data_IF_984340426879
#
_entry.id   IF_984340426879
#
_cell.length_a   1.000
_cell.length_b   1.000
_cell.length_c   1.000
_cell.angle_alpha   90.00
_cell.angle_beta   90.00
_cell.angle_gamma   90.00
#
_symmetry.space_group_name_H-M   'P 1'
#
loop_
_entity.id
_entity.type
_entity.pdbx_description
1 polymer ?
#
# COMPACT_ATOMS: atom_id res chain seq x y z
N UNK A 1 5.55 10.09 6.43
CA UNK A 1 5.73 9.04 6.93
C UNK A 1 6.49 7.73 6.43
N UNK A 2 7.65 8.22 6.18
CA UNK A 2 8.95 7.35 5.73
C UNK A 2 10.31 7.96 5.67
N UNK A 3 11.00 6.90 6.59
CA UNK A 3 12.27 7.17 6.98
C UNK A 3 13.37 6.77 6.29
N UNK A 4 14.19 7.05 6.22
CA UNK A 4 15.63 6.44 4.95
C UNK A 4 16.35 6.18 6.19
N UNK A 5 16.85 5.26 6.17
CA UNK A 5 17.87 4.56 6.95
C UNK A 5 19.58 4.74 6.42
N UNK A 6 20.70 4.67 7.43
CA UNK A 6 21.89 4.77 6.85
C UNK A 6 22.04 3.57 5.37
N UNK A 7 21.59 1.94 5.88
CA UNK A 7 22.29 1.59 4.49
C UNK A 7 21.21 1.65 2.89
N UNK A 8 20.15 2.21 3.11
CA UNK A 8 18.89 2.44 2.38
C UNK A 8 20.00 3.74 1.82
N UNK A 9 20.21 5.11 2.41
CA UNK A 9 21.25 6.28 1.61
C UNK A 9 22.14 5.88 0.98
N UNK A 10 22.79 4.68 1.68
CA UNK A 10 24.38 4.38 1.13
C UNK A 10 23.71 3.62 -0.45
N UNK A 11 23.46 2.90 -0.53
CA UNK A 11 22.14 2.12 -1.78
C UNK A 11 22.05 2.91 -2.18
N UNK A 12 21.33 3.74 -2.30
CA UNK A 12 20.55 5.36 -3.08
C UNK A 12 21.57 5.70 -3.73
N UNK A 13 22.77 5.97 -3.34
CA UNK A 13 24.05 6.97 -3.54
C UNK A 13 24.62 6.11 -4.64
N UNK A 14 24.94 4.61 -4.54
CA UNK A 14 25.38 3.84 -5.66
C UNK A 14 25.01 3.71 -6.20
N UNK A 15 23.44 3.37 -6.71
CA UNK A 15 22.38 3.73 -7.66
C UNK A 15 22.76 4.61 -8.55
N UNK A 16 22.52 5.92 -7.85
CA UNK A 16 22.80 7.17 -8.42
C UNK A 16 24.16 7.17 -9.11
N UNK A 17 25.28 7.04 -9.00
CA UNK A 17 26.17 7.12 -9.43
C UNK A 17 26.62 6.06 -10.58
N UNK A 18 25.93 5.11 -10.44
CA UNK A 18 25.89 4.11 -11.24
C UNK A 18 25.32 4.64 -12.71
N UNK A 19 24.41 5.66 -12.94
CA UNK A 19 23.43 6.11 -14.05
C UNK A 19 22.74 5.40 -14.94
N UNK A 20 22.56 4.11 -13.86
CA UNK A 20 21.85 2.99 -14.48
C UNK A 20 20.68 3.32 -15.46
N UNK A 21 19.97 3.21 -16.87
CA UNK A 21 19.10 3.02 -17.10
C UNK A 21 18.34 2.32 -16.91
N UNK A 22 17.21 2.24 -15.64
CA UNK A 22 16.21 1.18 -14.73
C UNK A 22 15.46 2.19 -13.57
N UNK A 23 14.51 1.15 -13.77
CA UNK A 23 13.52 1.48 -12.66
C UNK A 23 13.22 1.02 -11.32
N UNK A 24 13.67 1.08 -10.07
CA UNK A 24 14.35 0.90 -8.78
C UNK A 24 12.85 0.59 -8.25
N UNK A 25 12.09 -0.38 -7.89
CA UNK A 25 11.68 -0.91 -6.83
C UNK A 25 12.11 -0.81 -5.12
N UNK A 26 11.11 -0.13 -4.52
CA UNK A 26 11.74 0.13 -3.25
C UNK A 26 10.81 -0.83 -1.99
N UNK A 27 11.24 -1.72 -0.91
CA UNK A 27 10.76 -2.49 -0.36
C UNK A 27 10.18 -1.89 1.06
N UNK A 28 9.15 -1.69 1.79
CA UNK A 28 8.79 -1.40 2.77
C UNK A 28 9.19 -2.57 4.44
N UNK A 29 10.09 -1.79 4.94
CA UNK A 29 9.58 -2.09 6.51
C UNK A 29 8.39 -1.30 7.72
N UNK A 30 7.81 -2.65 8.04
CA UNK A 30 6.66 -1.33 8.29
C UNK A 30 6.79 -0.95 9.80
N UNK A 31 6.33 0.00 10.11
CA UNK A 31 6.77 0.77 11.42
C UNK A 31 5.01 0.84 11.86
N UNK A 32 4.12 0.46 12.96
CA UNK A 32 2.92 0.23 13.52
C UNK A 32 3.17 1.02 15.20
N UNK A 33 2.30 1.82 15.50
CA UNK A 33 2.19 2.07 16.77
C UNK A 33 3.70 2.47 17.67
N UNK A 34 4.47 2.69 16.78
CA UNK A 34 5.73 2.87 17.70
C UNK A 34 6.40 1.81 17.45
N UNK A 35 6.19 1.05 16.70
CA UNK A 35 6.80 -0.62 16.95
C UNK A 35 7.34 -0.95 15.53
N UNK A 36 8.34 -1.13 15.29
CA UNK A 36 8.87 -1.65 14.10
C UNK A 36 8.08 -3.41 13.87
N UNK A 37 7.13 -3.59 12.93
CA UNK A 37 6.93 -5.02 12.59
C UNK A 37 8.10 -6.16 12.00
N UNK A 38 9.31 -6.09 12.51
CA UNK A 38 10.39 -7.31 12.30
C UNK A 38 9.89 -8.63 11.20
N UNK A 39 9.50 -8.88 11.69
CA UNK A 39 8.86 -10.66 11.56
C UNK A 39 7.81 -10.00 10.47
N UNK A 40 7.27 -9.22 9.77
CA UNK A 40 6.20 -8.78 9.23
C UNK A 40 6.72 -8.79 7.32
N UNK A 41 6.53 -10.33 6.92
CA UNK A 41 6.35 -9.97 5.49
C UNK A 41 5.55 -8.99 4.87
N UNK A 42 6.47 -8.07 4.53
CA UNK A 42 5.89 -7.00 3.33
C UNK A 42 6.19 -7.04 2.18
N UNK A 43 5.03 -7.58 1.14
CA UNK A 43 5.15 -7.99 -0.09
C UNK A 43 5.01 -6.72 -1.29
N UNK A 44 5.14 -5.24 -0.47
CA UNK A 44 5.10 -4.32 -0.98
C UNK A 44 6.19 -4.05 -1.83
N UNK A 45 6.11 -3.23 -3.41
CA UNK A 45 7.55 -3.09 -3.60
C UNK A 45 6.71 -2.39 -4.46
N UNK A 46 7.32 -0.65 -4.37
CA UNK A 46 6.62 0.48 -5.06
C UNK A 46 8.03 0.64 -6.03
N UNK A 47 7.44 2.09 -7.44
CA UNK A 47 8.72 2.18 -8.31
C UNK A 47 8.90 3.62 -7.75
N UNK A 48 9.62 3.84 -7.20
CA UNK A 48 10.03 5.62 -6.69
C UNK A 48 11.20 5.98 -7.36
N UNK A 49 12.21 5.18 -7.86
CA UNK A 49 13.94 6.01 -8.37
C UNK A 49 13.93 4.83 -9.43
N UNK A 50 13.81 6.13 -10.67
CA UNK A 50 14.60 5.86 -11.68
C UNK A 50 15.35 7.40 -12.79
N UNK A 51 15.74 7.58 -13.31
CA UNK A 51 16.49 8.43 -13.78
C UNK A 51 15.16 9.68 -14.46
N UNK A 52 15.37 10.83 -13.94
CA UNK A 52 14.09 11.94 -15.02
C UNK A 52 13.93 11.92 -16.05
N UNK A 53 15.03 11.69 -16.92
CA UNK A 53 15.20 11.98 -18.29
C UNK A 53 13.89 10.83 -18.96
N UNK A 54 13.68 9.69 -18.22
CA UNK A 54 13.22 8.25 -18.75
C UNK A 54 11.55 8.89 -18.46
N UNK A 55 11.26 9.60 -17.41
CA UNK A 55 10.12 10.24 -16.98
C UNK A 55 8.95 10.80 -18.43
N UNK A 56 8.17 10.40 -18.62
CA UNK A 56 7.19 11.17 -19.43
C UNK A 56 6.36 11.85 -18.80
N UNK A 57 5.26 10.99 -18.00
CA UNK A 57 4.43 12.34 -16.46
C UNK A 57 3.84 10.89 -15.82
N UNK A 58 3.02 11.36 -14.78
CA UNK A 58 2.26 10.87 -14.02
C UNK A 58 0.85 10.18 -14.25
N UNK A 59 0.55 9.53 -14.16
CA UNK A 59 -1.13 9.43 -14.09
C UNK A 59 -1.37 8.45 -12.92
N UNK A 60 -2.89 9.14 -13.03
CA UNK A 60 -3.71 8.12 -12.02
C UNK A 60 -3.81 9.42 -10.55
N UNK A 61 -5.20 9.32 -10.04
CA UNK A 61 -5.60 10.45 -8.93
C UNK A 61 -5.23 10.24 -7.31
N UNK A 62 -5.21 8.82 -7.35
CA UNK A 62 -5.04 7.80 -6.05
C UNK A 62 -3.44 6.91 -5.80
N UNK A 63 -3.18 6.57 -6.89
CA UNK A 63 -2.06 5.96 -7.59
C UNK A 63 -1.20 6.00 -8.65
N UNK A 64 -0.39 7.34 -8.06
CA UNK A 64 0.14 8.14 -9.39
C UNK A 64 1.25 6.61 -10.24
N UNK A 65 1.51 6.43 -10.81
CA UNK A 65 2.13 5.76 -11.56
C UNK A 65 2.73 6.67 -13.12
N UNK A 66 4.40 6.55 -12.52
CA UNK A 66 4.66 6.81 -13.59
C UNK A 66 4.90 6.06 -15.38
N UNK A 67 4.96 6.82 -16.22
CA UNK A 67 4.77 6.24 -17.20
C UNK A 67 5.98 7.14 -18.13
N UNK A 68 6.83 5.78 -18.64
CA UNK A 68 8.02 6.12 -18.99
C UNK A 68 8.39 6.34 -20.87
N UNK A 69 8.66 7.12 -21.15
CA UNK A 69 9.17 7.31 -22.56
C UNK A 69 9.54 5.99 -23.30
N UNK A 70 10.41 4.97 -22.63
CA UNK A 70 10.69 4.01 -23.27
C UNK A 70 9.54 2.74 -23.63
N UNK A 71 8.57 2.93 -22.48
CA UNK A 71 7.32 1.77 -22.16
C UNK A 71 6.76 1.85 -23.72
N UNK A 72 6.17 3.28 -23.50
CA UNK A 72 5.72 3.76 -24.68
C UNK A 72 6.04 3.40 -26.06
N UNK A 73 7.03 3.58 -26.42
CA UNK A 73 7.87 2.76 -27.47
C UNK A 73 7.79 1.40 -27.81
N UNK A 74 6.94 0.32 -26.61
CA UNK A 74 7.63 -1.22 -26.61
C UNK A 74 8.55 -1.47 -26.26
N UNK A 75 9.31 -0.17 -25.53
CA UNK A 75 10.67 -0.77 -25.31
C UNK A 75 10.69 -1.63 -23.78
N UNK A 76 10.59 -2.59 -22.90
CA UNK A 76 10.37 -2.65 -21.74
C UNK A 76 11.90 -2.20 -20.90
N UNK A 77 11.88 -1.80 -20.02
CA UNK A 77 12.57 -0.87 -19.13
C UNK A 77 12.92 -2.10 -17.70
N UNK A 78 14.71 -2.30 -17.87
CA UNK A 78 14.36 -3.27 -16.89
C UNK A 78 14.05 -2.82 -15.45
N UNK A 79 13.86 -3.53 -14.43
CA UNK A 79 13.30 -3.56 -13.20
C UNK A 79 13.65 -4.22 -12.09
N UNK A 80 14.40 -3.31 -11.43
CA UNK A 80 15.40 -4.09 -10.09
C UNK A 80 14.62 -3.38 -8.85
N UNK A 81 15.06 -4.40 -7.68
CA UNK A 81 14.72 -4.16 -6.26
C UNK A 81 15.69 -4.04 -5.19
N UNK A 82 15.93 -3.02 -4.34
CA UNK A 82 16.13 -2.56 -3.51
C UNK A 82 16.91 -3.86 -2.69
N UNK A 83 18.03 -3.55 -2.05
CA UNK A 83 18.32 -4.61 -1.07
C UNK A 83 17.57 -3.56 0.17
N UNK A 84 18.23 -2.58 0.39
CA UNK A 84 17.96 -2.00 1.71
C UNK A 84 16.32 -1.71 1.72
N UNK A 85 15.89 -1.64 2.56
CA UNK A 85 14.25 -1.27 3.00
C UNK A 85 13.82 0.16 3.52
N UNK A 86 12.92 1.03 3.27
CA UNK A 86 12.27 2.13 3.69
C UNK A 86 11.50 2.07 4.74
N UNK A 87 11.68 2.26 5.71
CA UNK A 87 11.06 2.19 7.12
C UNK A 87 9.72 3.22 6.64
N UNK A 88 8.28 2.47 6.92
CA UNK A 88 7.16 2.97 6.46
C UNK A 88 6.16 3.13 7.65
N UNK A 89 5.93 4.29 8.26
CA UNK A 89 5.17 4.58 9.37
C UNK A 89 3.55 3.98 8.88
N UNK A 90 2.92 3.36 8.87
CA UNK A 90 1.29 2.88 8.37
C UNK A 90 0.62 3.39 9.51
N UNK A 91 0.84 2.90 10.41
CA UNK A 91 -0.17 3.72 11.61
C UNK A 91 0.43 4.15 12.95
N UNK A 92 0.35 5.16 13.65
CA UNK A 92 1.14 6.18 14.52
C UNK A 92 -0.35 5.84 15.55
N UNK A 93 -1.24 5.81 15.75
CA UNK A 93 -1.95 5.55 16.84
C UNK A 93 -3.55 4.73 16.29
N UNK A 94 -4.13 4.50 17.64
CA UNK A 94 -5.41 3.71 17.46
C UNK A 94 -6.53 4.65 16.93
N UNK A 95 -6.74 6.16 16.88
CA UNK A 95 -7.14 7.40 16.81
C UNK A 95 -7.12 7.53 15.06
N UNK A 96 -5.86 7.63 14.63
CA UNK A 96 -5.55 7.62 13.36
C UNK A 96 -5.58 6.25 12.14
N UNK A 97 -5.99 5.20 13.26
CA UNK A 97 -6.18 3.99 12.45
C UNK A 97 -7.60 4.15 12.26
N UNK A 98 -8.67 4.70 13.40
CA UNK A 98 -9.73 4.81 12.84
C UNK A 98 -10.21 5.54 11.88
N UNK A 99 -9.35 6.93 11.61
CA UNK A 99 -9.60 7.69 10.90
C UNK A 99 -9.59 7.41 9.56
N UNK A 100 -8.38 6.53 9.41
CA UNK A 100 -7.78 6.22 8.13
C UNK A 100 -8.67 4.80 7.42
N UNK A 101 -9.21 4.05 8.34
CA UNK A 101 -10.57 2.53 8.46
C UNK A 101 -11.69 3.69 8.01
N UNK A 102 -12.64 4.74 8.12
CA UNK A 102 -13.33 5.25 7.48
C UNK A 102 -12.48 5.44 6.26
N UNK A 103 -11.77 6.39 6.04
CA UNK A 103 -11.64 6.60 4.66
C UNK A 103 -11.17 5.74 3.38
N UNK A 104 -10.35 4.46 4.35
CA UNK A 104 -10.03 3.32 3.20
C UNK A 104 -11.16 2.75 2.71
N UNK A 105 -12.46 2.28 3.41
CA UNK A 105 -13.40 2.19 3.70
C UNK A 105 -14.00 2.48 2.22
N UNK A 106 -14.36 3.68 2.54
CA UNK A 106 -15.17 4.57 1.32
C UNK A 106 -14.57 4.86 -0.09
N UNK A 107 -13.14 4.81 0.28
CA UNK A 107 -12.51 5.10 -0.90
C UNK A 107 -12.83 3.08 -1.41
N UNK A 108 -12.73 2.47 -1.03
CA UNK A 108 -12.51 0.71 -1.40
C UNK A 108 -14.02 0.36 -2.02
N UNK A 109 -15.06 0.76 -1.29
CA UNK A 109 -16.68 0.82 -1.11
C UNK A 109 -16.67 1.52 -2.50
N UNK A 110 -16.26 2.59 -3.06
CA UNK A 110 -16.85 3.48 -4.20
C UNK A 110 -16.49 2.81 -5.27
N UNK A 111 -14.54 2.59 -5.35
CA UNK A 111 -13.94 1.87 -6.32
C UNK A 111 -14.39 0.57 -6.91
N UNK A 112 -15.20 -0.06 -5.95
CA UNK A 112 -15.85 -1.54 -6.67
C UNK A 112 -17.15 -1.35 -6.61
N UNK A 113 -18.12 -0.45 -6.23
CA UNK A 113 -20.10 0.63 -7.14
C UNK A 113 -19.41 0.65 -8.54
N UNK A 114 -17.85 1.78 -8.73
CA UNK A 114 -17.55 1.64 -9.90
C UNK A 114 -17.43 0.38 -11.07
N UNK A 115 -16.87 -0.55 -10.18
CA UNK A 115 -16.73 -1.95 -10.83
C UNK A 115 -17.87 -2.79 -11.01
N UNK A 116 -19.12 -2.21 -10.66
CA UNK A 116 -20.32 -2.99 -10.81
C UNK A 116 -20.47 -3.93 -9.95
N UNK A 117 -19.41 -3.96 -8.96
CA UNK A 117 -19.23 -5.26 -7.76
C UNK A 117 -20.17 -5.26 -6.85
N UNK A 118 -20.93 -6.27 -5.96
CA UNK A 118 -21.85 -6.33 -5.59
C UNK A 118 -21.47 -6.33 -3.75
N UNK A 119 -21.59 -5.99 -2.43
CA UNK A 119 -21.61 -5.81 -1.29
C UNK A 119 -22.25 -7.05 -0.33
N UNK A 120 -22.26 -7.00 0.88
CA UNK A 120 -22.68 -7.54 2.02
C UNK A 120 -22.09 -8.10 2.81
N UNK A 121 -23.03 -8.08 4.04
CA UNK A 121 -22.31 -8.59 5.38
C UNK A 121 -21.25 -9.90 5.52
N UNK A 122 -21.81 -10.68 4.74
CA UNK A 122 -21.31 -12.25 4.32
C UNK A 122 -20.05 -12.28 3.78
N UNK A 123 -20.27 -11.54 2.64
CA UNK A 123 -18.94 -11.25 1.54
C UNK A 123 -17.97 -10.35 2.69
N UNK A 124 -18.66 -9.30 2.93
CA UNK A 124 -17.45 -8.56 4.16
C UNK A 124 -16.80 -9.63 5.28
N UNK A 125 -17.31 -10.40 5.92
CA UNK A 125 -17.09 -11.33 6.81
C UNK A 125 -16.05 -12.05 6.22
N UNK A 126 -16.32 -12.99 5.44
CA UNK A 126 -15.53 -14.10 4.36
C UNK A 126 -14.23 -13.25 4.02
N UNK A 127 -14.08 -12.17 3.37
CA UNK A 127 -12.84 -11.15 3.11
C UNK A 127 -12.39 -10.76 4.19
N UNK A 128 -12.74 -10.62 5.15
CA UNK A 128 -12.10 -9.91 6.78
C UNK A 128 -11.12 -11.03 7.41
N UNK A 129 -11.89 -12.20 7.44
CA UNK A 129 -11.31 -13.34 7.75
C UNK A 129 -10.33 -13.62 6.84
N UNK A 130 -10.04 -13.51 5.83
CA UNK A 130 -9.27 -14.24 4.96
C UNK A 130 -8.34 -13.08 4.77
N UNK A 131 -8.34 -11.77 4.92
CA UNK A 131 -7.51 -10.79 4.91
C UNK A 131 -6.88 -11.00 6.34
N UNK A 132 -7.12 -11.13 7.46
CA UNK A 132 -7.05 -11.29 8.84
C UNK A 132 -5.82 -12.40 8.77
N UNK A 133 -6.57 -14.05 8.21
CA UNK A 133 -5.57 -15.08 8.47
C UNK A 133 -4.21 -14.88 7.58
N UNK A 134 -4.57 -14.19 6.13
CA UNK A 134 -3.29 -14.20 5.50
C UNK A 134 -2.33 -12.85 5.45
N UNK A 135 -2.15 -11.79 6.67
CA UNK A 135 -1.48 -10.76 7.29
C UNK A 135 -1.38 -11.39 8.89
N UNK A 136 -1.74 -11.93 9.71
CA UNK A 136 -1.18 -12.54 10.59
C UNK A 136 -1.24 -13.80 10.79
N UNK A 137 -0.70 -14.65 9.91
CA UNK A 137 -0.93 -16.01 10.05
C UNK A 137 0.14 -15.88 9.14
N UNK A 138 0.39 -15.98 7.56
CA UNK A 138 1.01 -16.60 6.53
C UNK A 138 2.16 -15.06 6.30
N UNK A 139 1.43 -13.96 6.83
CA UNK A 139 2.51 -13.19 7.13
C UNK A 139 3.55 -12.55 8.48
N UNK A 140 3.22 -13.62 8.91
CA UNK A 140 4.07 -13.44 10.79
C UNK A 140 3.36 -12.23 11.29
N UNK A 141 2.11 -11.78 11.19
CA UNK A 141 1.92 -10.22 12.10
C UNK A 141 1.77 -11.02 13.51
N UNK A 142 1.74 -12.24 13.40
CA UNK A 142 2.00 -12.91 15.26
C UNK A 142 3.01 -12.52 16.12
N UNK A 143 4.01 -12.53 15.27
CA UNK A 143 5.13 -12.43 15.62
C UNK A 143 5.87 -10.95 16.51
N UNK A 144 5.10 -9.77 15.67
CA UNK A 144 5.48 -8.91 15.78
C UNK A 144 4.41 -8.32 17.32
N UNK A 145 3.82 -9.36 18.11
CA UNK A 145 3.27 -9.02 19.29
C UNK A 145 1.87 -7.78 19.10
N UNK A 146 1.27 -7.47 19.73
CA UNK A 146 0.44 -6.13 19.85
C UNK A 146 0.03 -5.53 18.68
N UNK A 147 1.53 -4.46 18.40
CA UNK A 147 1.74 -3.65 17.03
C UNK A 147 1.13 -4.56 15.90
N UNK A 148 1.62 -5.96 15.73
CA UNK A 148 1.63 -6.88 14.51
C UNK A 148 -0.23 -7.12 14.49
N UNK A 149 -0.64 -7.53 15.95
CA UNK A 149 -1.81 -7.96 15.78
C UNK A 149 -3.21 -6.82 15.42
N UNK A 150 -3.20 -5.66 16.12
CA UNK A 150 -3.71 -4.16 15.80
C UNK A 150 -3.31 -3.77 14.13
N UNK A 151 -2.54 -3.98 13.82
CA UNK A 151 -2.08 -3.74 11.96
C UNK A 151 -2.63 -4.61 11.52
N UNK A 152 -2.92 -5.87 11.84
CA UNK A 152 -3.38 -6.90 10.75
C UNK A 152 -5.14 -6.69 11.15
N UNK A 153 -5.47 -6.40 12.33
CA UNK A 153 -7.00 -6.22 12.54
C UNK A 153 -7.32 -4.72 11.71
N UNK A 154 -6.81 -4.18 11.86
CA UNK A 154 -7.57 -2.57 11.25
C UNK A 154 -7.42 -3.08 9.41
N UNK A 155 -6.56 -3.89 9.19
CA UNK A 155 -6.37 -3.94 7.36
C UNK A 155 -7.98 -4.94 7.13
N UNK A 156 -7.98 -6.18 8.04
CA UNK A 156 -9.16 -6.64 8.05
C UNK A 156 -10.60 -6.58 8.09
N UNK A 157 -10.83 -5.22 9.03
CA UNK A 157 -12.24 -4.61 8.99
C UNK A 157 -12.17 -3.13 7.84
N UNK A 158 -11.22 -2.83 7.42
CA UNK A 158 -11.02 -1.98 6.50
C UNK A 158 -11.78 -3.17 5.41
N UNK A 159 -11.15 -4.84 4.84
CA UNK A 159 -11.87 -5.35 3.82
C UNK A 159 -12.75 -5.86 4.12
N UNK A 160 -14.03 -6.37 5.84
CA UNK A 160 -15.26 -6.55 5.91
C UNK A 160 -16.06 -5.43 5.82
N UNK A 161 -15.48 -3.69 6.12
CA UNK A 161 -16.58 -2.58 6.40
C UNK A 161 -16.59 -2.36 4.73
N UNK A 162 -15.64 -2.32 3.55
CA UNK A 162 -15.95 -2.12 2.42
C UNK A 162 -17.17 -2.83 1.66
N UNK A 163 -17.23 -4.02 2.10
CA UNK A 163 -18.56 -4.83 1.39
C UNK A 163 -19.83 -4.62 2.18
N UNK A 164 -19.00 -4.05 3.41
CA UNK A 164 -20.39 -3.72 4.64
C UNK A 164 -21.48 -2.24 3.74
N UNK A 165 -20.18 -1.26 3.56
CA UNK A 165 -20.73 -0.27 3.26
C UNK A 165 -20.93 -0.74 1.39
N UNK A 166 -20.55 -1.01 1.01
CA UNK A 166 -20.86 -1.04 -0.30
C UNK A 166 -22.45 -1.48 -0.76
N UNK A 167 -22.66 -2.23 0.13
CA UNK A 167 -24.29 -2.61 0.05
C UNK A 167 -25.07 -1.15 0.85
N UNK A 168 -24.49 -0.72 2.22
CA UNK A 168 -25.65 -0.22 3.09
C UNK A 168 -25.72 1.19 2.66
N UNK A 169 -24.31 1.76 1.69
CA UNK A 169 -24.37 3.14 2.27
C UNK A 169 -24.21 3.06 0.22
N UNK A 170 -24.63 2.32 -0.87
CA UNK A 170 -24.26 2.60 -1.73
C UNK A 170 -24.64 3.88 -2.23
N UNK A 171 -26.07 4.21 -1.76
CA UNK A 171 -26.53 5.37 -2.43
C UNK A 171 -25.56 6.72 -2.38
N UNK A 172 -24.71 6.70 -0.77
CA UNK A 172 -24.18 7.79 -0.54
C UNK A 172 -22.83 7.59 -1.11
N UNK A 173 -22.32 6.68 -1.48
CA UNK A 173 -20.92 6.47 -2.34
C UNK A 173 -20.85 7.62 -3.36
N UNK A 174 -19.46 8.50 -2.54
CA UNK A 174 -19.34 9.71 -3.45
C UNK A 174 -18.61 8.97 -5.34
N UNK A 175 -19.38 9.67 -5.62
CA UNK A 175 -18.34 9.34 -7.42
C UNK A 175 -17.17 10.29 -7.28
N UNK A 176 -16.88 11.15 -6.42
CA UNK A 176 -15.69 12.13 -6.47
C UNK A 176 -14.46 11.21 -4.98
N UNK A 177 -14.02 9.83 -6.00
CA UNK A 177 -12.59 9.88 -5.29
C UNK A 177 -11.63 10.97 -5.17
N UNK A 178 -11.68 11.96 -5.01
CA UNK A 178 -10.67 12.88 -4.50
C UNK A 178 -10.11 13.14 -3.54
N UNK A 179 -8.77 13.20 -3.27
CA UNK A 179 -8.53 13.84 -1.82
C UNK A 179 -9.40 15.17 -1.42
N UNK A 180 -9.27 14.85 -0.08
CA UNK A 180 -10.28 15.65 0.79
C UNK A 180 -9.00 16.63 1.24
#
# INVERSE_FOLDING_TARGET
>A
DELITPAFQKELQSIVQSNAKAVWQIRWRMVAYGHELKYYISRSKVERLFRRDMLKEYVGAVHEQAILHNEQAGMPTPRKVMAAKLLHHSRETVRGSLEKLTQYVMLGASKRAKAGKSGGVLRGLASGLAMFLRLYIFRLGFLCGGAGFLYCLFVALEAFFRYAALHYDKDHLSNDVGRA
#
